data_IF_693669053905
#
_entry.id   IF_693669053905
#
_cell.length_a   1.000
_cell.length_b   1.000
_cell.length_c   1.000
_cell.angle_alpha   90.00
_cell.angle_beta   90.00
_cell.angle_gamma   90.00
#
_symmetry.space_group_name_H-M   'P 1'
#
loop_
_entity.id
_entity.type
_entity.pdbx_description
1 polymer ?
#
# COMPACT_ATOMS: atom_id res chain seq x y z
N UNK A 1 -30.27 -19.57 7.19
CA UNK A 1 -30.72 -18.19 7.68
C UNK A 1 -29.10 -17.76 7.47
N UNK A 2 -29.43 -16.95 6.16
CA UNK A 2 -28.36 -15.57 5.75
C UNK A 2 -28.56 -14.54 6.08
N UNK A 3 -27.42 -13.83 7.29
CA UNK A 3 -27.34 -12.88 7.69
C UNK A 3 -27.63 -11.19 6.67
N UNK A 4 -28.55 -10.39 6.92
CA UNK A 4 -29.10 -9.75 5.91
C UNK A 4 -27.66 -9.01 5.33
N UNK A 5 -28.16 -8.58 3.96
CA UNK A 5 -27.28 -7.99 3.09
C UNK A 5 -27.16 -6.13 3.01
N UNK A 6 -26.94 -5.57 4.36
CA UNK A 6 -26.66 -4.37 4.07
C UNK A 6 -25.54 -3.52 3.22
N UNK A 7 -26.70 -3.61 2.39
CA UNK A 7 -26.31 -2.12 1.44
C UNK A 7 -25.10 -1.33 1.69
N UNK A 8 -24.11 -1.73 0.38
CA UNK A 8 -23.57 -0.84 0.18
C UNK A 8 -23.80 -1.09 -1.29
N UNK A 9 -24.57 0.31 -2.45
CA UNK A 9 -24.52 0.00 -4.02
C UNK A 9 -23.62 -0.49 -4.73
N UNK A 10 -22.41 -1.07 -4.63
CA UNK A 10 -21.55 -1.72 -4.76
C UNK A 10 -20.66 -2.83 -3.75
N UNK A 11 -20.73 -3.87 -5.01
CA UNK A 11 -20.58 -5.07 -3.83
C UNK A 11 -19.04 -4.60 -4.02
N UNK A 12 -18.69 -5.24 -3.04
CA UNK A 12 -17.21 -5.29 -2.60
C UNK A 12 -16.61 -6.04 -4.10
N UNK A 13 -15.54 -5.54 -4.87
CA UNK A 13 -14.80 -6.00 -5.79
C UNK A 13 -13.50 -7.23 -5.60
N UNK A 14 -14.16 -8.26 -5.00
CA UNK A 14 -13.45 -9.31 -4.81
C UNK A 14 -12.21 -9.49 -5.82
N UNK A 15 -11.10 -8.99 -5.78
CA UNK A 15 -10.47 -9.32 -6.73
C UNK A 15 -10.19 -10.74 -5.99
N UNK A 16 -10.26 -12.00 -7.76
CA UNK A 16 -9.67 -13.21 -7.46
C UNK A 16 -8.42 -13.24 -8.61
N UNK A 17 -7.26 -13.50 -8.40
CA UNK A 17 -6.17 -13.75 -9.03
C UNK A 17 -6.18 -15.17 -9.46
N UNK A 18 -5.77 -15.47 -10.80
CA UNK A 18 -5.30 -16.70 -11.59
C UNK A 18 -4.29 -17.61 -10.43
N UNK A 19 -3.23 -16.64 -10.03
CA UNK A 19 -2.13 -16.92 -9.23
C UNK A 19 -2.59 -16.51 -7.78
N UNK A 20 -1.68 -18.33 -6.92
CA UNK A 20 -1.91 -18.35 -5.81
C UNK A 20 -0.40 -17.13 -4.56
N UNK A 21 0.35 -16.69 -5.34
CA UNK A 21 1.18 -15.83 -4.80
C UNK A 21 0.91 -14.25 -4.75
N UNK A 22 -0.74 -14.10 -4.36
CA UNK A 22 -0.92 -12.44 -3.98
C UNK A 22 -1.15 -12.52 -2.44
N UNK A 23 -0.40 -11.45 -2.31
CA UNK A 23 -0.22 -10.63 -0.49
C UNK A 23 -1.78 -10.27 -0.50
N UNK A 24 -2.17 -11.10 0.35
CA UNK A 24 -3.74 -10.82 0.81
C UNK A 24 -3.97 -8.96 0.99
N UNK A 25 -4.87 -8.33 1.16
CA UNK A 25 -5.23 -7.21 1.24
C UNK A 25 -7.41 -7.07 0.97
N UNK A 26 -7.39 -5.87 1.68
CA UNK A 26 -8.88 -5.54 1.79
C UNK A 26 -9.20 -4.39 1.26
N UNK A 27 -10.15 -3.83 0.36
CA UNK A 27 -10.26 -2.52 0.39
C UNK A 27 -11.78 -2.03 1.36
N UNK A 28 -11.53 -0.85 2.26
CA UNK A 28 -12.29 -0.23 2.97
C UNK A 28 -12.57 0.81 2.52
N UNK A 29 -13.74 0.97 2.82
CA UNK A 29 -14.62 2.11 2.27
C UNK A 29 -15.65 2.27 1.08
N UNK A 30 -16.57 3.51 0.82
CA UNK A 30 -17.25 3.32 -0.37
C UNK A 30 -16.59 4.64 -1.31
N UNK A 31 -16.74 5.87 -0.97
CA UNK A 31 -16.48 6.97 -1.81
C UNK A 31 -14.96 7.28 -1.75
N UNK A 32 -14.26 7.49 -0.56
CA UNK A 32 -12.74 7.30 -0.40
C UNK A 32 -12.51 5.66 0.30
N UNK A 33 -11.22 5.39 0.00
CA UNK A 33 -10.78 3.72 0.09
C UNK A 33 -9.88 3.96 0.72
N UNK A 34 -9.53 2.93 1.45
CA UNK A 34 -8.28 2.54 2.20
C UNK A 34 -7.91 1.17 1.75
N UNK A 35 -7.10 0.71 1.18
CA UNK A 35 -6.56 -0.77 0.96
C UNK A 35 -5.45 -1.08 2.17
N UNK A 36 -6.04 -1.94 2.86
CA UNK A 36 -5.62 -2.66 3.91
C UNK A 36 -4.79 -3.85 3.87
N UNK A 37 -3.39 -4.20 3.46
CA UNK A 37 -2.68 -5.36 2.99
C UNK A 37 -1.95 -5.96 4.00
N UNK A 38 -1.90 -7.15 3.90
CA UNK A 38 -1.51 -8.02 4.84
C UNK A 38 0.10 -8.70 4.53
N UNK A 39 1.32 -8.23 5.10
CA UNK A 39 2.39 -8.57 4.85
C UNK A 39 2.96 -9.62 5.76
N UNK A 40 3.39 -11.18 4.79
CA UNK A 40 4.05 -11.84 5.79
C UNK A 40 4.76 -11.60 6.65
N UNK A 41 5.82 -12.64 7.19
CA UNK A 41 7.00 -12.35 7.92
C UNK A 41 8.15 -11.76 6.33
N UNK A 42 8.83 -11.08 6.62
CA UNK A 42 10.16 -10.40 5.47
C UNK A 42 9.36 -10.00 4.24
N UNK A 43 8.05 -10.00 4.16
CA UNK A 43 7.43 -9.33 2.55
C UNK A 43 7.42 -7.94 3.25
N UNK A 44 7.83 -6.81 2.13
CA UNK A 44 7.90 -5.64 1.59
C UNK A 44 7.10 -5.24 0.65
N UNK A 45 6.71 -3.96 0.53
CA UNK A 45 5.68 -3.12 -0.80
C UNK A 45 6.57 -1.79 -0.80
N UNK A 46 6.49 -1.63 -1.93
CA UNK A 46 6.75 -0.12 -2.65
C UNK A 46 5.54 0.78 -2.10
N UNK A 47 5.55 1.54 -1.33
CA UNK A 47 4.32 2.71 -1.59
C UNK A 47 5.18 4.15 -2.33
N UNK A 48 3.51 4.87 -2.68
CA UNK A 48 4.12 6.25 -2.71
C UNK A 48 4.31 7.13 -1.29
N UNK A 49 5.22 8.06 -1.56
CA UNK A 49 4.98 9.06 0.46
C UNK A 49 4.07 9.68 0.38
N UNK A 50 3.62 9.87 1.67
CA UNK A 50 2.15 10.59 2.45
C UNK A 50 1.03 9.64 2.14
N UNK A 51 1.35 8.42 1.43
CA UNK A 51 0.32 7.27 1.28
C UNK A 51 -0.30 6.58 2.18
N UNK A 52 0.61 6.41 3.17
CA UNK A 52 0.63 5.28 4.57
C UNK A 52 -0.64 6.33 5.32
N UNK A 53 -1.52 5.74 5.94
CA UNK A 53 -2.42 5.61 6.59
C UNK A 53 -2.28 5.04 8.22
N UNK A 54 -2.02 3.76 8.59
CA UNK A 54 -1.80 3.17 9.62
C UNK A 54 -0.37 1.56 9.49
N UNK A 55 0.37 1.36 10.31
CA UNK A 55 1.24 0.65 10.26
C UNK A 55 0.92 0.01 11.74
N UNK A 56 1.16 -1.76 11.36
CA UNK A 56 0.94 -2.61 12.46
C UNK A 56 3.15 -2.16 13.29
N UNK A 57 3.05 -2.40 14.37
CA UNK A 57 4.26 -2.31 15.11
C UNK A 57 5.36 -3.18 14.73
N UNK A 58 5.28 -4.65 14.45
CA UNK A 58 6.27 -5.02 13.66
C UNK A 58 6.74 -4.65 11.99
N UNK A 59 6.05 -3.41 10.94
CA UNK A 59 6.43 -2.80 10.15
C UNK A 59 7.37 -1.69 10.13
N UNK A 60 8.40 -1.92 9.46
CA UNK A 60 9.24 -0.77 9.32
C UNK A 60 9.20 -0.09 7.86
N UNK A 61 9.61 1.31 8.25
CA UNK A 61 9.62 2.05 7.22
C UNK A 61 10.48 2.43 6.87
N UNK A 62 10.82 2.38 5.43
CA UNK A 62 12.85 3.40 4.93
C UNK A 62 12.05 3.80 3.56
N UNK A 63 12.63 5.24 3.37
CA UNK A 63 12.53 6.13 2.39
C UNK A 63 13.82 5.32 1.64
N UNK A 64 13.03 5.81 0.28
CA UNK A 64 14.15 5.84 -0.88
C UNK A 64 14.11 6.96 -1.60
N UNK A 65 15.29 7.40 -1.74
CA UNK A 65 15.22 8.44 -2.38
C UNK A 65 15.93 8.46 -4.07
N UNK A 66 15.52 9.77 -4.68
CA UNK A 66 15.87 9.55 -6.32
C UNK A 66 17.92 9.63 -6.02
N UNK A 67 18.84 8.36 -6.86
CA UNK A 67 20.24 8.83 -6.90
C UNK A 67 20.15 10.28 -7.80
N UNK A 68 20.59 11.04 -7.11
CA UNK A 68 21.02 12.31 -7.81
C UNK A 68 22.33 12.55 -8.17
N UNK A 69 22.68 12.23 -9.09
CA UNK A 69 24.10 12.85 -9.22
C UNK A 69 24.71 14.46 -9.63
N UNK A 70 23.61 15.13 -8.57
CA UNK A 70 23.92 16.76 -8.67
C UNK A 70 23.33 16.81 -7.43
N UNK A 71 24.41 16.75 -6.43
CA UNK A 71 24.32 17.42 -5.08
C UNK A 71 24.54 19.32 -4.86
N UNK A 72 23.05 19.72 -5.56
CA UNK A 72 23.00 21.07 -5.23
C UNK A 72 22.54 21.74 -4.38
N UNK A 73 22.81 23.13 -4.32
CA UNK A 73 22.03 24.25 -3.32
C UNK A 73 20.82 23.69 -3.50
N UNK A 74 20.05 23.18 -4.16
CA UNK A 74 18.37 23.00 -4.13
C UNK A 74 17.92 21.68 -3.32
N UNK A 75 18.61 21.00 -3.10
CA UNK A 75 18.73 20.18 -2.01
C UNK A 75 18.52 20.73 -0.68
N UNK A 76 19.76 21.28 -0.62
CA UNK A 76 19.36 21.78 0.99
C UNK A 76 18.35 23.13 0.91
N UNK A 77 17.90 23.97 0.28
CA UNK A 77 16.84 24.59 0.47
C UNK A 77 15.38 24.01 0.84
N UNK A 78 15.36 22.64 0.21
CA UNK A 78 14.09 21.90 -0.59
C UNK A 78 14.09 20.98 0.28
N UNK A 79 15.46 20.56 0.45
CA UNK A 79 15.45 18.77 1.32
C UNK A 79 15.13 17.60 -0.06
N UNK A 80 16.06 16.54 0.36
CA UNK A 80 16.10 15.48 -0.80
C UNK A 80 14.37 15.26 -0.74
N UNK A 81 14.10 14.79 -2.13
CA UNK A 81 12.87 14.55 -2.87
C UNK A 81 12.70 12.45 -2.39
N UNK A 82 11.94 12.52 -1.24
CA UNK A 82 11.26 10.96 -1.21
C UNK A 82 10.65 10.63 -2.73
N UNK A 83 11.12 9.35 -3.08
CA UNK A 83 10.60 9.17 -4.12
C UNK A 83 9.30 8.12 -4.15
N UNK A 84 10.00 7.07 -2.95
CA UNK A 84 8.95 5.85 -2.60
C UNK A 84 9.46 5.50 -0.88
N UNK A 85 8.49 5.21 -0.45
CA UNK A 85 8.89 4.25 0.96
C UNK A 85 8.82 2.78 0.30
N UNK A 86 9.28 2.15 1.36
CA UNK A 86 9.49 1.05 1.46
C UNK A 86 8.78 0.59 2.69
N UNK A 87 7.89 -0.56 2.61
CA UNK A 87 7.50 -1.28 3.97
C UNK A 87 8.25 -2.56 4.37
N UNK A 88 8.50 -3.11 5.10
CA UNK A 88 8.65 -3.91 5.64
C UNK A 88 8.45 -4.81 6.63
N UNK A 89 7.85 -6.23 7.22
CA UNK A 89 7.65 -6.67 7.79
C UNK A 89 8.79 -7.22 8.45
N UNK A 90 9.65 -7.24 9.64
CA UNK A 90 10.14 -7.42 10.22
C UNK A 90 9.85 -8.49 11.62
N UNK A 91 8.82 -8.41 11.78
CA UNK A 91 7.92 -9.58 12.67
C UNK A 91 8.41 -11.00 12.36
N UNK A 92 8.05 -11.65 13.02
CA UNK A 92 7.32 -13.02 12.90
C UNK A 92 6.09 -13.56 12.53
N UNK A 93 5.07 -12.54 12.78
CA UNK A 93 3.55 -12.91 12.29
C UNK A 93 3.28 -12.11 11.13
N UNK A 94 2.25 -12.28 10.53
CA UNK A 94 1.06 -11.19 9.86
C UNK A 94 1.43 -9.70 10.33
N UNK A 95 2.05 -8.88 9.45
CA UNK A 95 1.48 -7.53 9.98
C UNK A 95 1.27 -7.07 8.60
N UNK A 96 -0.26 -5.50 9.52
CA UNK A 96 -0.97 -4.73 8.44
C UNK A 96 -0.77 -3.44 8.40
N UNK A 97 -0.80 -2.94 6.68
CA UNK A 97 -0.99 -1.62 6.52
C UNK A 97 -1.70 -1.14 6.17
N UNK A 98 -1.96 -0.07 5.85
CA UNK A 98 -2.93 0.88 5.25
C UNK A 98 -2.54 2.07 4.41
N UNK A 99 -2.75 1.65 3.25
CA UNK A 99 -2.98 2.92 2.14
C UNK A 99 -3.83 3.34 1.57
N UNK A 100 -3.93 4.85 1.43
CA UNK A 100 -5.00 5.36 0.91
C UNK A 100 -4.46 6.70 -0.52
N UNK A 101 -5.23 7.04 -1.44
CA UNK A 101 -4.80 8.06 -1.87
C UNK A 101 -4.51 9.43 -1.07
N UNK A 102 -3.78 10.45 -1.54
CA UNK A 102 -3.62 11.71 -0.56
C UNK A 102 -5.39 12.86 -0.98
N UNK A 103 -6.47 11.89 -1.68
CA UNK A 103 -7.48 12.74 -1.75
C UNK A 103 -8.18 11.80 -1.61
N UNK A 104 -9.69 12.04 -1.71
CA UNK A 104 -10.96 11.06 -1.74
C UNK A 104 -10.66 10.50 -2.88
N UNK A 105 -11.09 9.24 -2.95
CA UNK A 105 -10.49 8.16 -4.24
C UNK A 105 -11.10 6.89 -3.83
N UNK A 106 -11.29 6.10 -4.54
CA UNK A 106 -11.30 4.48 -5.68
C UNK A 106 -10.17 3.82 -5.99
N UNK A 107 -9.80 3.08 -4.81
CA UNK A 107 -9.34 2.59 -5.21
C UNK A 107 -9.43 0.79 -6.01
N UNK A 108 -8.76 0.86 -7.21
CA UNK A 108 -8.54 -0.33 -8.32
C UNK A 108 -7.43 -1.14 -8.33
N UNK A 109 -7.70 -2.55 -7.64
CA UNK A 109 -6.20 -3.47 -7.74
C UNK A 109 -6.18 -3.95 -9.28
N UNK A 110 -4.94 -3.68 -10.03
CA UNK A 110 -4.37 -4.15 -11.28
C UNK A 110 -3.31 -5.31 -10.82
N UNK A 111 -4.03 -6.52 -11.42
CA UNK A 111 -2.69 -7.80 -11.58
C UNK A 111 -1.70 -7.03 -12.68
N UNK A 112 -0.43 -6.98 -12.14
CA UNK A 112 0.40 -6.75 -13.45
C UNK A 112 1.65 -8.26 -14.02
N UNK A 113 1.27 -8.50 -14.81
CA UNK A 113 2.15 -10.00 -15.65
C UNK A 113 3.72 -9.21 -15.90
N UNK A 114 4.17 -8.72 -15.33
CA UNK A 114 5.58 -7.93 -16.02
C UNK A 114 6.21 -9.48 -16.34
N UNK A 115 6.68 -9.81 -17.60
CA UNK A 115 7.23 -10.47 -18.23
C UNK A 115 8.55 -10.02 -18.28
N UNK A 116 9.19 -10.05 -17.13
CA UNK A 116 10.69 -9.74 -17.58
C UNK A 116 11.74 -10.96 -17.63
#
# INVERSE_FOLDING_TARGET
MAAPFFSTPFQPYVYQSPQDAITPFQILGGEAQVVQIMLKPQEKIIAKPGSMCFMSGSIEMENSYLPENEVGIWQWLFGKNISSIVLRNSGQSDGFIGIAAPYFARILPVCGYMHL
#
